data_IF_059102950620
#
_entry.id   IF_059102950620
#
_cell.length_a   1.000
_cell.length_b   1.000
_cell.length_c   1.000
_cell.angle_alpha   90.00
_cell.angle_beta   90.00
_cell.angle_gamma   90.00
#
_symmetry.space_group_name_H-M   'P 1'
#
loop_
_entity.id
_entity.type
_entity.pdbx_description
1 polymer ?
#
# COMPACT_ATOMS: atom_id res chain seq x y z
N UNK A 1 4.84 7.13 12.13
CA UNK A 1 4.49 8.14 11.30
C UNK A 1 3.64 7.28 10.22
N UNK A 2 2.59 6.42 10.66
CA UNK A 2 1.94 5.42 9.95
C UNK A 2 1.08 6.87 9.55
N UNK A 3 0.47 7.32 10.52
CA UNK A 3 -1.00 7.94 10.30
C UNK A 3 -0.65 9.55 8.94
N UNK A 4 0.35 9.88 9.48
CA UNK A 4 0.98 10.69 8.36
C UNK A 4 0.95 10.48 6.88
N UNK A 5 1.58 9.23 6.69
CA UNK A 5 1.92 8.38 5.38
C UNK A 5 0.39 7.84 5.00
N UNK A 6 -0.81 7.34 6.09
CA UNK A 6 -2.03 7.28 5.59
C UNK A 6 -2.84 8.46 5.30
N UNK A 7 -2.46 9.28 5.16
CA UNK A 7 -2.85 11.08 4.91
C UNK A 7 -2.72 11.21 3.63
N UNK A 8 -1.31 11.24 3.53
CA UNK A 8 -0.99 11.50 2.06
C UNK A 8 -1.71 10.83 1.11
N UNK A 9 -2.01 8.99 0.98
CA UNK A 9 -2.45 8.14 0.34
C UNK A 9 -3.84 8.21 0.21
N UNK A 10 -4.66 8.87 1.03
CA UNK A 10 -5.85 9.25 0.99
C UNK A 10 -5.96 10.27 -0.38
N UNK A 11 -5.26 11.33 -0.21
CA UNK A 11 -5.06 12.16 -0.70
C UNK A 11 -4.60 12.03 -2.03
N UNK A 12 -3.86 11.56 -2.37
CA UNK A 12 -3.33 10.73 -3.67
C UNK A 12 -4.88 10.16 -4.16
N UNK A 13 -4.91 9.62 -3.67
CA UNK A 13 -6.26 8.18 -4.07
C UNK A 13 -7.49 9.30 -4.63
N UNK A 14 -7.78 10.55 -3.58
CA UNK A 14 -8.70 11.27 -4.07
C UNK A 14 -8.78 12.42 -5.48
N UNK A 15 -7.25 12.57 -5.54
CA UNK A 15 -6.64 13.56 -6.44
C UNK A 15 -6.71 12.20 -7.74
N UNK A 16 -6.08 10.87 -7.41
CA UNK A 16 -5.89 10.11 -8.54
C UNK A 16 -6.42 9.15 -8.29
N UNK A 17 -8.23 8.70 -8.35
CA UNK A 17 -8.84 7.84 -8.15
C UNK A 17 -8.38 6.36 -8.74
N UNK A 18 -7.86 5.79 -7.56
CA UNK A 18 -7.70 4.08 -7.50
C UNK A 18 -6.01 4.16 -8.22
N UNK A 19 -5.11 5.41 -8.14
CA UNK A 19 -3.59 4.92 -8.56
C UNK A 19 -3.05 3.67 -7.67
N UNK A 20 -2.63 2.87 -8.23
CA UNK A 20 -1.82 1.98 -7.79
C UNK A 20 -0.68 1.86 -6.41
N UNK A 21 0.30 3.14 -7.04
CA UNK A 21 0.77 3.66 -5.58
C UNK A 21 0.09 3.76 -4.39
N UNK A 22 -0.80 4.45 -4.54
CA UNK A 22 -1.55 5.08 -3.41
C UNK A 22 -2.39 4.10 -3.21
N UNK A 23 -2.92 3.25 -4.02
CA UNK A 23 -3.63 2.12 -3.15
C UNK A 23 -2.53 1.12 -2.49
N UNK A 24 -1.50 1.03 -3.17
CA UNK A 24 -0.40 -0.17 -2.17
C UNK A 24 0.08 0.67 -0.83
N UNK A 25 0.50 2.09 -0.82
CA UNK A 25 0.99 2.33 0.11
C UNK A 25 -0.68 2.49 1.55
N UNK A 26 -1.76 2.90 1.05
CA UNK A 26 -3.23 3.08 2.09
C UNK A 26 -3.26 1.64 2.47
N UNK A 27 -2.76 0.74 1.52
CA UNK A 27 -3.28 -0.72 2.10
C UNK A 27 -2.27 -0.89 3.09
N UNK A 28 -0.52 -0.88 2.84
CA UNK A 28 0.49 -1.37 3.54
C UNK A 28 0.02 -0.12 5.06
N UNK A 29 -0.16 1.04 5.19
CA UNK A 29 -0.90 1.70 6.18
C UNK A 29 -1.58 0.72 7.16
N UNK A 30 -3.04 0.41 6.21
CA UNK A 30 -3.96 -0.19 6.85
C UNK A 30 -3.45 -1.36 7.70
N UNK A 31 -2.37 -2.61 7.00
CA UNK A 31 -1.94 -3.23 7.30
C UNK A 31 -1.10 -3.56 9.10
N UNK A 32 -0.32 -1.94 8.92
CA UNK A 32 0.51 -1.62 10.00
C UNK A 32 -0.70 -1.09 11.33
N UNK A 33 -1.74 -0.60 11.00
CA UNK A 33 -2.29 0.08 11.87
C UNK A 33 -3.40 -1.04 12.52
N UNK A 34 -3.32 -2.23 11.93
CA UNK A 34 -4.49 -3.61 12.35
C UNK A 34 -5.49 -3.43 12.03
N UNK A 35 -5.88 -2.74 10.93
CA UNK A 35 -7.23 -2.63 10.22
C UNK A 35 -8.21 -3.57 10.23
N UNK A 36 -9.76 -3.27 10.79
CA UNK A 36 -10.29 -4.65 10.91
C UNK A 36 -12.00 -3.99 10.47
N UNK A 37 -12.27 -2.95 9.88
CA UNK A 37 -12.96 -2.42 9.80
C UNK A 37 -14.17 -2.57 8.17
N UNK A 38 -12.94 -3.37 7.74
CA UNK A 38 -12.97 -4.13 5.79
C UNK A 38 -12.46 -2.95 4.99
N UNK A 39 -11.89 -2.06 5.48
CA UNK A 39 -11.18 -1.21 4.58
C UNK A 39 -9.97 -1.59 4.02
N UNK A 40 -9.12 -2.28 4.56
CA UNK A 40 -8.34 -3.14 4.10
C UNK A 40 -8.48 -3.95 3.04
N UNK A 41 -9.71 -5.12 3.18
CA UNK A 41 -10.22 -5.79 2.26
C UNK A 41 -10.14 -5.48 1.13
N UNK A 42 -11.13 -3.91 1.49
CA UNK A 42 -11.37 -3.44 -0.33
C UNK A 42 -10.35 -2.79 -1.03
N UNK A 43 -9.31 -2.19 -0.11
CA UNK A 43 -8.18 -1.25 -0.84
C UNK A 43 -7.63 -2.63 -1.50
N UNK A 44 -7.43 -3.80 -0.50
CA UNK A 44 -6.24 -4.98 -1.30
C UNK A 44 -6.86 -5.22 -2.58
N UNK A 45 -8.77 -5.16 -2.90
CA UNK A 45 -9.14 -5.88 -4.19
C UNK A 45 -8.67 -4.80 -4.99
N UNK A 46 -9.04 -3.58 -4.88
CA UNK A 46 -8.79 -2.98 -5.85
C UNK A 46 -7.27 -2.41 -6.37
N UNK A 47 -6.18 -2.80 -5.36
CA UNK A 47 -4.73 -2.91 -5.55
C UNK A 47 -4.58 -3.93 -6.66
N UNK A 48 -5.40 -5.51 -6.13
CA UNK A 48 -5.11 -6.17 -7.29
C UNK A 48 -5.76 -6.01 -8.45
N UNK A 49 -6.66 -5.79 -8.57
CA UNK A 49 -7.51 -4.87 -9.71
C UNK A 49 -6.23 -4.32 -10.82
N UNK A 50 -5.86 -3.30 -10.25
CA UNK A 50 -4.95 -2.50 -10.75
C UNK A 50 -4.11 -2.54 -11.02
N UNK A 51 -3.37 -3.84 -10.11
CA UNK A 51 -1.93 -4.04 -10.89
C UNK A 51 -1.70 -5.26 -11.89
N UNK A 52 -3.41 -5.44 -11.82
CA UNK A 52 -3.16 -7.06 -12.93
C UNK A 52 -2.55 -6.81 -14.09
N UNK A 53 -2.08 -5.60 -14.60
CA UNK A 53 -1.13 -5.68 -15.89
C UNK A 53 -0.30 -5.20 -15.55
N UNK A 54 0.43 -5.13 -14.50
CA UNK A 54 1.85 -4.75 -13.88
C UNK A 54 2.81 -5.65 -14.60
N UNK A 55 3.78 -5.99 -15.22
CA UNK A 55 4.85 -6.69 -15.40
C UNK A 55 5.46 -7.62 -14.07
N UNK A 56 5.55 -6.34 -13.21
CA UNK A 56 6.18 -6.68 -11.50
C UNK A 56 5.22 -5.43 -10.69
N UNK A 57 5.13 -6.43 -10.11
CA UNK A 57 3.64 -5.84 -9.07
C UNK A 57 4.68 -5.42 -7.54
N UNK A 58 4.41 -4.08 -7.27
CA UNK A 58 5.13 -3.57 -6.60
C UNK A 58 4.94 -4.12 -4.94
N UNK A 59 6.20 -4.59 -4.19
CA UNK A 59 6.38 -4.42 -3.18
C UNK A 59 6.01 -3.19 -1.84
N UNK A 60 6.75 -1.68 -2.09
CA UNK A 60 6.81 -0.82 -1.73
C UNK A 60 6.79 0.33 -2.65
N UNK A 61 6.34 1.38 -1.93
CA UNK A 61 5.99 2.72 -2.46
C UNK A 61 6.78 3.54 -2.26
N UNK A 62 7.97 3.78 -1.68
CA UNK A 62 9.53 4.20 -1.79
C UNK A 62 10.53 3.59 -1.78
N UNK A 63 11.50 3.87 -3.01
CA UNK A 63 12.64 3.42 -2.99
C UNK A 63 13.42 3.23 -2.12
N UNK A 64 13.22 4.65 -0.88
CA UNK A 64 13.57 4.54 0.61
C UNK A 64 13.01 4.05 1.53
N UNK A 65 11.67 3.12 0.99
CA UNK A 65 11.55 2.39 2.27
C UNK A 65 12.36 0.81 2.02
N UNK A 66 13.02 0.43 3.29
CA UNK A 66 13.83 0.14 3.27
C UNK A 66 12.83 -1.88 3.14
N UNK A 67 13.68 -2.45 2.54
CA UNK A 67 12.72 -4.30 2.21
C UNK A 67 12.95 -4.52 3.88
N UNK A 68 11.87 -5.06 3.99
CA UNK A 68 11.84 -6.07 5.09
C UNK A 68 12.46 -7.44 4.50
N UNK A 69 13.94 -7.11 4.61
CA UNK A 69 14.76 -8.53 4.47
C UNK A 69 14.47 -8.51 5.98
N UNK A 70 13.67 -10.13 6.03
CA UNK A 70 13.78 -11.02 7.16
C UNK A 70 15.45 -11.24 7.02
N UNK A 71 16.23 -10.52 8.27
CA UNK A 71 17.90 -11.13 8.34
C UNK A 71 17.76 -12.58 8.91
N UNK A 72 17.13 -13.65 7.93
CA UNK A 72 17.41 -14.94 8.23
C UNK A 72 18.24 -15.27 6.73
N UNK A 73 19.38 -14.66 7.82
CA UNK A 73 21.01 -15.62 7.13
C UNK A 73 21.68 -16.08 8.42
N UNK A 74 21.47 -17.13 8.42
CA UNK A 74 22.30 -17.98 9.66
C UNK A 74 22.48 -17.76 11.21
#
# INVERSE_FOLDING_TARGET
HVEEAEQVYREDIELWKDNMWGLLGLKLCLEARGDSSGELEEVTSLFKERSSRADIVPAKTCFCAQDSHSDSCC
#
